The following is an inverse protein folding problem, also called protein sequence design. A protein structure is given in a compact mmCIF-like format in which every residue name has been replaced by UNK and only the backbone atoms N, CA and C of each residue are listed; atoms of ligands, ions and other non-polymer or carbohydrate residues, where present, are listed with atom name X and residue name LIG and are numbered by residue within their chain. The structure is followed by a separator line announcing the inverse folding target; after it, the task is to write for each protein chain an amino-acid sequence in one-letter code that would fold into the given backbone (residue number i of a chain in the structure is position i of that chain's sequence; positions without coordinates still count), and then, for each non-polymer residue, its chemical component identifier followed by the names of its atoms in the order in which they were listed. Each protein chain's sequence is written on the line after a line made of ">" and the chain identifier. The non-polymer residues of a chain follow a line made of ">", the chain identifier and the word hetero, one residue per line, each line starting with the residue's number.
data_IF_487980906426
#
_entry.id   IF_487980906426
#
_cell.length_a   1.000
_cell.length_b   1.000
_cell.length_c   1.000
_cell.angle_alpha   90.00
_cell.angle_beta   90.00
_cell.angle_gamma   90.00
#
_symmetry.space_group_name_H-M   'P 1'
#
loop_
_entity.id
_entity.type
_entity.pdbx_description
1 polymer ?
#
# COMPACT_ATOMS: atom_id res chain seq x y z
N UNK A 1 23.04 9.10 -13.76
CA UNK A 1 21.72 9.99 -13.07
C UNK A 1 20.57 8.98 -12.38
N UNK A 2 20.48 8.88 -10.58
CA UNK A 2 19.28 8.61 -10.70
C UNK A 2 18.30 8.73 -10.90
N UNK A 3 17.25 8.45 -11.26
CA UNK A 3 15.91 8.71 -11.76
C UNK A 3 15.68 9.24 -10.65
N UNK A 4 15.00 10.65 -10.82
CA UNK A 4 14.54 11.59 -9.83
C UNK A 4 12.74 10.88 -9.16
N UNK A 5 12.80 10.51 -8.41
CA UNK A 5 11.76 10.37 -7.44
C UNK A 5 11.02 11.11 -7.29
N UNK A 6 10.28 11.79 -8.54
CA UNK A 6 9.45 12.85 -8.22
C UNK A 6 8.19 12.76 -7.73
N UNK A 7 8.01 12.98 -6.20
CA UNK A 7 6.92 12.31 -5.29
C UNK A 7 5.36 12.79 -5.64
N UNK A 8 5.29 11.42 -5.67
CA UNK A 8 3.73 11.63 -6.41
C UNK A 8 2.45 11.96 -5.05
N UNK A 9 2.06 12.99 -5.22
CA UNK A 9 1.13 13.07 -4.20
C UNK A 9 0.14 12.66 -3.96
N UNK A 10 -0.34 12.56 -2.04
CA UNK A 10 -0.52 11.22 -1.92
C UNK A 10 0.13 9.95 -1.19
N UNK A 11 0.93 9.60 -2.05
CA UNK A 11 2.02 8.65 -1.40
C UNK A 11 2.99 8.88 -0.37
N UNK A 12 3.28 8.29 0.69
CA UNK A 12 3.53 8.17 1.80
C UNK A 12 5.53 8.24 1.48
N UNK A 13 6.00 9.27 1.74
CA UNK A 13 7.76 8.56 2.26
C UNK A 13 8.37 9.36 3.10
N UNK A 14 9.36 9.20 3.69
CA UNK A 14 10.60 9.23 4.48
C UNK A 14 10.79 10.94 4.65
N UNK A 15 10.90 11.60 5.09
CA UNK A 15 11.86 12.52 5.71
C UNK A 15 12.10 12.33 7.19
N UNK A 16 13.60 13.21 7.38
CA UNK A 16 13.77 13.67 8.07
C UNK A 16 13.58 15.22 9.49
N UNK A 17 13.54 14.47 10.50
CA UNK A 17 13.09 15.18 11.58
C UNK A 17 14.44 16.25 12.12
N UNK A 18 14.30 17.38 11.36
CA UNK A 18 15.78 18.50 11.77
C UNK A 18 14.78 19.21 12.89
N UNK A 19 13.96 19.31 13.41
CA UNK A 19 13.45 19.73 14.59
C UNK A 19 13.61 18.66 15.65
N UNK A 20 15.04 19.28 16.92
CA UNK A 20 14.50 18.83 17.70
C UNK A 20 14.81 17.18 18.09
N UNK A 21 14.97 15.94 17.14
CA UNK A 21 15.48 14.65 17.15
C UNK A 21 16.05 14.30 16.36
N UNK A 22 17.40 13.80 16.44
CA UNK A 22 17.75 13.42 15.25
C UNK A 22 17.57 12.14 14.80
N UNK A 23 16.09 11.98 14.26
CA UNK A 23 15.50 10.99 13.24
C UNK A 23 15.08 11.04 11.94
N UNK A 24 13.82 10.22 12.07
CA UNK A 24 13.07 9.67 10.82
C UNK A 24 11.73 9.83 11.10
N UNK A 25 10.68 10.48 9.98
CA UNK A 25 9.58 10.30 10.30
C UNK A 25 9.02 10.19 8.68
N UNK A 26 7.52 9.61 8.47
CA UNK A 26 7.01 9.46 7.17
C UNK A 26 6.09 10.92 7.17
N UNK A 27 6.19 11.50 5.98
CA UNK A 27 4.98 12.36 5.40
C UNK A 27 4.83 11.90 4.03
N UNK A 28 3.42 12.54 3.64
CA UNK A 28 2.32 12.62 2.27
C UNK A 28 2.26 13.93 1.94
N UNK A 29 2.40 14.29 0.94
CA UNK A 29 1.98 15.86 0.05
C UNK A 29 0.99 15.35 -0.17
N UNK A 30 -0.22 16.34 0.42
CA UNK A 30 -1.82 16.77 0.32
C UNK A 30 -2.03 17.58 -0.93
N UNK A 31 -3.20 16.89 -1.78
CA UNK A 31 -3.53 17.82 -3.02
C UNK A 31 -4.65 18.65 -2.14
N UNK A 32 -3.98 19.85 -2.72
CA UNK A 32 -4.97 20.95 -2.47
C UNK A 32 -6.04 21.53 -3.15
N UNK A 33 -7.80 21.50 -3.61
CA UNK A 33 -8.34 21.85 -4.03
C UNK A 33 -7.81 22.48 -5.29
N UNK A 34 -7.83 22.41 -6.69
CA UNK A 34 -7.57 23.34 -7.67
C UNK A 34 -6.05 23.29 -8.20
N UNK A 35 -5.25 22.28 -7.48
CA UNK A 35 -3.78 21.70 -7.72
C UNK A 35 -4.07 20.47 -8.20
N UNK A 36 -2.77 20.08 -8.91
CA UNK A 36 -2.22 19.00 -10.14
C UNK A 36 -1.59 18.39 -8.48
N UNK A 37 -1.86 16.97 -8.26
CA UNK A 37 -0.85 16.39 -7.78
C UNK A 37 0.53 16.22 -8.04
N UNK A 38 1.52 16.95 -7.33
CA UNK A 38 3.61 16.22 -7.78
C UNK A 38 3.41 17.77 -8.57
N UNK A 39 2.11 19.14 -8.79
CA UNK A 39 2.69 20.15 -9.50
C UNK A 39 3.66 21.00 -8.21
N UNK A 40 3.64 22.30 -9.04
CA UNK A 40 4.12 23.40 -8.50
C UNK A 40 3.17 24.29 -7.26
N UNK A 41 1.88 23.39 -6.60
CA UNK A 41 1.26 23.53 -5.58
C UNK A 41 1.28 23.41 -5.03
N UNK A 42 2.16 22.22 -4.19
CA UNK A 42 1.99 21.55 -3.02
C UNK A 42 2.94 21.87 -1.69
N UNK A 43 2.72 22.96 -1.12
CA UNK A 43 3.28 23.62 0.16
C UNK A 43 2.84 22.67 1.62
N UNK A 44 1.70 22.03 1.45
CA UNK A 44 0.80 20.82 2.25
C UNK A 44 1.33 19.62 2.47
N UNK A 45 2.28 18.96 3.41
CA UNK A 45 2.52 17.93 4.21
C UNK A 45 1.88 17.32 5.04
N UNK A 46 1.21 16.07 5.27
CA UNK A 46 0.34 15.45 6.38
C UNK A 46 1.63 14.45 7.13
N UNK A 47 2.39 14.86 8.30
CA UNK A 47 3.02 13.91 8.94
C UNK A 47 2.44 12.37 8.99
N UNK A 48 2.83 11.23 9.19
CA UNK A 48 2.43 10.00 9.21
C UNK A 48 2.44 10.06 11.07
N UNK A 49 1.79 9.15 12.10
CA UNK A 49 2.02 8.93 13.39
C UNK A 49 3.45 7.64 13.69
N UNK A 50 4.22 8.95 14.41
CA UNK A 50 5.46 8.10 14.90
C UNK A 50 7.00 8.34 14.55
N UNK A 51 7.72 8.26 14.78
CA UNK A 51 9.18 8.52 14.69
C UNK A 51 10.18 7.44 14.73
N UNK A 52 11.15 7.48 13.34
CA UNK A 52 12.36 6.16 13.42
C UNK A 52 13.41 6.78 13.48
N UNK A 53 14.28 5.71 13.70
CA UNK A 53 15.84 6.03 14.24
C UNK A 53 16.64 6.21 13.05
N UNK A 54 16.19 5.79 12.07
CA UNK A 54 16.69 5.12 10.64
C UNK A 54 16.33 5.64 9.30
N UNK A 55 16.73 5.67 8.60
CA UNK A 55 15.80 5.91 7.14
C UNK A 55 15.49 5.00 6.70
N UNK A 56 16.01 3.49 6.94
CA UNK A 56 15.26 1.89 6.60
C UNK A 56 14.46 1.66 7.25
N UNK A 57 14.34 2.30 8.41
CA UNK A 57 12.58 2.05 9.36
C UNK A 57 11.46 3.08 8.90
N UNK A 58 11.98 4.16 8.70
CA UNK A 58 11.13 5.22 7.93
C UNK A 58 10.46 4.45 6.32
N UNK A 59 11.59 4.04 5.91
CA UNK A 59 11.46 3.47 4.52
C UNK A 59 10.47 2.27 4.34
N UNK A 60 10.67 1.46 5.09
CA UNK A 60 9.80 0.66 5.57
C UNK A 60 8.42 0.86 5.91
N UNK A 61 8.05 1.58 6.49
CA UNK A 61 6.66 2.17 7.34
C UNK A 61 6.07 2.65 5.90
N UNK A 62 7.24 3.48 5.38
CA UNK A 62 5.89 3.95 4.30
C UNK A 62 6.17 3.38 2.86
N UNK A 63 6.12 2.43 3.07
CA UNK A 63 5.99 1.44 1.77
C UNK A 63 5.25 0.56 2.37
N UNK A 64 4.64 0.45 3.82
CA UNK A 64 3.79 -0.55 4.35
C UNK A 64 2.31 0.41 3.99
N UNK A 65 2.75 1.92 4.08
CA UNK A 65 1.41 2.78 4.18
C UNK A 65 1.35 2.95 2.78
N UNK A 66 1.88 2.63 1.65
CA UNK A 66 2.20 2.63 0.12
C UNK A 66 1.14 1.02 -0.16
N UNK A 67 1.22 0.24 0.47
CA UNK A 67 0.76 -1.31 0.32
C UNK A 67 -0.33 -1.23 -0.32
N UNK A 68 -1.13 -2.19 -1.33
CA UNK A 68 -2.48 -2.36 -1.86
C UNK A 68 -3.16 -2.52 -0.92
N UNK A 69 -4.12 -2.50 -0.31
CA UNK A 69 -4.91 -3.09 0.13
C UNK A 69 -5.30 -4.22 0.03
N UNK A 70 -4.69 -4.89 1.31
CA UNK A 70 -5.26 -6.68 1.10
C UNK A 70 -6.86 -6.68 1.24
N UNK A 71 -7.36 -7.05 -0.13
CA UNK A 71 -8.74 -7.28 -0.40
C UNK A 71 -9.35 -8.87 0.13
N UNK A 72 -9.42 -8.29 1.28
CA UNK A 72 -9.89 -9.70 2.15
C UNK A 72 -11.46 -9.71 1.05
N UNK A 73 -11.25 -11.15 0.07
CA UNK A 73 -11.98 -11.72 -0.83
C UNK A 73 -13.19 -12.55 -0.43
N UNK A 74 -14.40 -12.50 -0.39
CA UNK A 74 -15.49 -13.17 0.45
C UNK A 74 -14.96 -14.66 -0.04
N UNK A 75 -15.22 -16.01 1.06
CA UNK A 75 -15.14 -17.17 0.33
C UNK A 75 -15.84 -17.27 -0.96
N UNK A 76 -16.86 -16.62 -1.31
CA UNK A 76 -17.75 -17.25 -2.58
C UNK A 76 -16.58 -16.18 -3.43
N UNK A 77 -15.72 -15.51 -3.78
CA UNK A 77 -14.77 -14.91 -4.65
C UNK A 77 -14.19 -16.13 -4.84
N UNK A 78 -13.41 -16.96 -4.39
CA UNK A 78 -12.86 -17.90 -4.23
C UNK A 78 -12.55 -19.32 -5.10
N UNK A 79 -13.36 -19.07 -5.90
CA UNK A 79 -14.45 -20.78 -7.01
C UNK A 79 -13.52 -20.75 -7.58
N UNK A 80 -12.51 -19.78 -8.30
CA UNK A 80 -11.57 -20.31 -8.80
C UNK A 80 -10.10 -20.79 -8.57
N UNK A 81 -10.20 -20.92 -7.21
CA UNK A 81 -9.36 -21.66 -6.30
C UNK A 81 -9.26 -22.76 -5.94
N UNK A 82 -10.19 -23.34 -6.12
CA UNK A 82 -10.74 -24.91 -5.73
C UNK A 82 -10.46 -25.78 -6.57
N UNK A 83 -9.94 -27.12 -5.86
CA UNK A 83 -8.91 -27.95 -6.96
C UNK A 83 -10.20 -28.82 -7.17
N UNK A 84 -9.54 -28.74 -8.50
CA UNK A 84 -9.90 -29.50 -10.24
C UNK A 84 -10.74 -30.53 -9.04
N UNK A 85 -12.36 -30.72 -9.70
CA UNK A 85 -12.76 -32.22 -9.18
C UNK A 85 -11.79 -33.44 -9.63
N UNK A 86 -11.91 -34.21 -8.48
CA UNK A 86 -11.37 -35.94 -8.80
C UNK A 86 -11.63 -36.47 -9.96
N UNK A 87 -11.20 -36.86 -10.96
CA UNK A 87 -11.48 -37.89 -11.85
C UNK A 87 -12.27 -38.88 -11.35
N UNK A 88 -12.41 -39.10 -10.07
CA UNK A 88 -12.90 -40.18 -8.98
C UNK A 88 -14.51 -39.66 -9.31
N UNK A 89 -15.05 -39.39 -9.60
CA UNK A 89 -16.59 -38.93 -9.35
C UNK A 89 -17.54 -39.96 -9.95
N UNK A 90 -17.86 -40.31 -8.31
CA UNK A 90 -18.39 -41.54 -8.49
C UNK A 90 -19.87 -41.16 -8.79
N UNK A 91 -20.99 -41.50 -9.37
CA UNK A 91 -22.20 -41.35 -10.13
C UNK A 91 -22.92 -41.33 -8.62
N UNK A 92 -23.74 -40.32 -8.05
CA UNK A 92 -24.20 -40.69 -6.77
C UNK A 92 -25.24 -42.41 -6.97
N UNK A 93 -25.82 -42.83 -6.29
CA UNK A 93 -26.39 -44.35 -5.98
C UNK A 93 -27.85 -43.98 -6.98
N UNK A 94 -28.57 -43.06 -6.43
CA UNK A 94 -29.57 -42.40 -7.35
C UNK A 94 -29.31 -41.97 -8.90
N UNK A 95 -28.41 -41.74 -9.52
CA UNK A 95 -27.92 -41.46 -10.86
C UNK A 95 -28.21 -42.75 -11.74
N UNK A 96 -27.82 -44.32 -11.34
CA UNK A 96 -27.48 -45.46 -11.89
C UNK A 96 -29.19 -45.90 -12.29
N UNK A 97 -29.85 -45.76 -13.06
CA UNK A 97 -31.07 -46.28 -13.80
C UNK A 97 -30.88 -48.08 -13.76
#
# INVERSE_FOLDING_TARGET
>A
MPAGSTPQAGRWHPACLYAGNKGWAVVRDVALPGTRPGGPGHYQQEAAPGAYATHEQAQAAADALNAPPVLRLRPADRYGELPTPADDYHPHPWDLK
#
